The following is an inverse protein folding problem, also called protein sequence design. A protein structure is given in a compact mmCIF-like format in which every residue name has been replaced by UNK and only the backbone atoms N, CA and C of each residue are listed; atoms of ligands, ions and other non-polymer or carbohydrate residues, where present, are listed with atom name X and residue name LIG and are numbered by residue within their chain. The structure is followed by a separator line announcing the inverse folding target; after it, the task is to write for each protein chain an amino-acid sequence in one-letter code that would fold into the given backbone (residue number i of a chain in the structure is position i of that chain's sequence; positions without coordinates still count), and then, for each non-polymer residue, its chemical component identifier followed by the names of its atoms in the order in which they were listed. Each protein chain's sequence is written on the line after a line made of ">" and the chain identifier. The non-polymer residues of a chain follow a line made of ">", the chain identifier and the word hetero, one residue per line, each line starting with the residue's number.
data_IF_640253737882
#
_entry.id   IF_640253737882
#
_cell.length_a   1.000
_cell.length_b   1.000
_cell.length_c   1.000
_cell.angle_alpha   90.00
_cell.angle_beta   90.00
_cell.angle_gamma   90.00
#
_symmetry.space_group_name_H-M   'P 1'
#
loop_
_entity.id
_entity.type
_entity.pdbx_description
1 polymer ?
#
# COMPACT_ATOMS: atom_id res chain seq x y z
N UNK A 1 14.49 -20.03 -23.30
CA UNK A 1 12.86 -20.03 -24.20
C UNK A 1 12.00 -18.80 -23.48
N UNK A 2 11.53 -17.49 -24.29
CA UNK A 2 10.78 -17.05 -23.75
C UNK A 2 9.29 -17.26 -23.21
N UNK A 3 9.63 -17.01 -21.45
CA UNK A 3 7.92 -17.10 -21.17
C UNK A 3 6.69 -16.73 -21.18
N UNK A 4 5.74 -17.30 -21.69
CA UNK A 4 4.33 -16.55 -22.74
C UNK A 4 3.86 -17.07 -21.70
N UNK A 5 2.31 -15.40 -20.85
CA UNK A 5 1.39 -15.33 -20.24
C UNK A 5 0.48 -14.64 -20.99
N UNK A 6 -0.78 -15.24 -21.41
CA UNK A 6 -1.84 -14.43 -22.15
C UNK A 6 -1.35 -13.89 -23.07
N UNK A 7 -0.81 -14.06 -24.34
CA UNK A 7 0.21 -13.12 -25.42
C UNK A 7 0.75 -12.01 -24.75
N UNK A 8 0.89 -12.04 -23.40
CA UNK A 8 2.60 -11.27 -23.20
C UNK A 8 3.87 -12.28 -23.01
N UNK A 9 4.81 -11.84 -23.62
CA UNK A 9 6.18 -12.00 -23.18
C UNK A 9 6.57 -11.55 -22.03
N UNK A 10 6.89 -12.50 -20.99
CA UNK A 10 7.97 -12.02 -19.78
C UNK A 10 9.12 -11.88 -20.14
N UNK A 11 9.56 -10.53 -19.88
CA UNK A 11 11.29 -10.04 -19.74
C UNK A 11 11.89 -10.55 -18.64
N UNK A 12 11.19 -10.16 -17.78
CA UNK A 12 12.05 -10.53 -16.33
C UNK A 12 11.15 -10.50 -15.09
N UNK A 13 11.38 -11.03 -13.63
CA UNK A 13 10.41 -11.10 -12.79
C UNK A 13 11.01 -9.73 -11.73
N UNK A 14 9.85 -9.11 -11.42
CA UNK A 14 10.46 -7.77 -10.72
C UNK A 14 10.09 -7.63 -9.82
N UNK A 15 9.13 -8.59 -9.30
CA UNK A 15 8.62 -8.84 -7.88
C UNK A 15 8.14 -9.87 -7.82
N UNK A 16 7.43 -10.45 -6.45
CA UNK A 16 6.72 -12.08 -5.90
C UNK A 16 6.60 -11.99 -4.47
N UNK A 17 4.95 -12.48 -4.48
CA UNK A 17 4.45 -12.52 -2.71
C UNK A 17 4.18 -14.11 -2.60
N UNK A 18 3.87 -14.39 -1.86
CA UNK A 18 3.41 -15.59 -1.54
C UNK A 18 2.33 -16.33 -2.55
N UNK A 19 1.44 -15.74 -3.12
CA UNK A 19 0.31 -16.20 -3.88
C UNK A 19 0.74 -15.71 -5.87
N UNK A 20 1.42 -14.61 -5.75
CA UNK A 20 1.59 -14.05 -7.12
C UNK A 20 3.12 -13.84 -7.69
N UNK A 21 4.00 -13.87 -8.66
CA UNK A 21 4.82 -13.11 -9.01
C UNK A 21 4.26 -11.80 -10.16
N UNK A 22 5.16 -11.08 -10.18
CA UNK A 22 4.98 -9.98 -11.35
C UNK A 22 6.52 -9.85 -12.15
N UNK A 23 5.68 -9.50 -13.24
CA UNK A 23 6.81 -9.69 -14.85
C UNK A 23 6.51 -8.63 -15.24
N UNK A 24 8.01 -8.05 -15.64
CA UNK A 24 7.99 -6.99 -16.67
C UNK A 24 7.36 -7.78 -17.94
N UNK A 25 6.61 -7.54 -18.46
CA UNK A 25 6.38 -7.75 -19.67
C UNK A 25 5.79 -7.11 -21.24
N UNK A 26 5.92 -7.29 -22.51
CA UNK A 26 5.63 -6.81 -23.32
C UNK A 26 4.29 -7.63 -23.65
N UNK A 27 3.59 -7.11 -24.69
CA UNK A 27 2.58 -7.35 -25.48
C UNK A 27 2.94 -7.65 -26.94
N UNK A 28 2.60 -9.18 -26.86
CA UNK A 28 3.19 -9.88 -28.38
C UNK A 28 1.79 -9.57 -28.81
N UNK A 29 2.01 -9.27 -30.49
CA UNK A 29 1.36 -8.51 -31.58
C UNK A 29 -0.24 -8.46 -31.70
N UNK A 30 -1.10 -7.77 -31.34
CA UNK A 30 -2.39 -7.51 -31.12
C UNK A 30 -2.71 -6.42 -31.61
N UNK A 31 -4.39 -5.92 -30.98
CA UNK A 31 -5.00 -4.49 -30.72
C UNK A 31 -4.10 -3.98 -29.24
N UNK A 32 -3.34 -3.17 -29.36
CA UNK A 32 -3.21 -2.38 -28.25
C UNK A 32 -1.99 -1.48 -28.38
N UNK A 33 -1.16 -0.42 -27.82
CA UNK A 33 -0.29 0.46 -27.37
C UNK A 33 1.03 -0.75 -27.07
N UNK A 34 1.85 -0.87 -28.03
CA UNK A 34 3.40 -1.41 -27.45
C UNK A 34 4.09 -0.19 -26.62
N UNK A 35 4.14 -1.47 -25.45
CA UNK A 35 4.50 -0.74 -24.10
C UNK A 35 4.66 -1.89 -23.45
N UNK A 36 5.57 -1.52 -21.93
CA UNK A 36 5.80 -2.04 -21.03
C UNK A 36 4.36 -2.58 -19.80
N UNK A 37 4.12 -3.86 -19.59
CA UNK A 37 3.23 -3.31 -18.69
C UNK A 37 3.79 -4.72 -17.11
N UNK A 38 3.20 -4.11 -16.57
CA UNK A 38 3.31 -5.00 -15.22
C UNK A 38 2.42 -6.29 -14.81
N UNK A 39 2.59 -7.98 -15.29
CA UNK A 39 2.05 -8.49 -15.44
C UNK A 39 1.92 -9.61 -13.85
N UNK A 40 1.11 -9.52 -13.08
CA UNK A 40 0.80 -10.20 -11.77
C UNK A 40 0.19 -11.32 -11.93
N UNK A 41 0.64 -12.81 -11.97
CA UNK A 41 0.43 -13.59 -12.38
C UNK A 41 0.39 -14.91 -11.17
N UNK A 42 -0.92 -15.56 -10.65
CA UNK A 42 -0.63 -16.29 -9.76
C UNK A 42 0.32 -17.45 -9.96
N UNK A 43 1.09 -17.96 -9.09
CA UNK A 43 1.76 -19.20 -8.87
C UNK A 43 0.90 -20.22 -9.07
N UNK A 44 1.25 -21.12 -9.96
CA UNK A 44 0.95 -22.74 -10.13
C UNK A 44 -0.09 -23.16 -9.35
N UNK A 45 0.84 -23.05 -8.11
CA UNK A 45 0.01 -24.05 -7.09
C UNK A 45 -1.37 -22.73 -6.12
N UNK A 46 -1.68 -21.91 -6.66
CA UNK A 46 -2.72 -21.15 -6.54
C UNK A 46 -3.41 -20.79 -7.27
N UNK A 47 -3.33 -21.27 -8.85
CA UNK A 47 -4.52 -20.60 -9.80
C UNK A 47 -5.73 -20.96 -9.98
N UNK A 48 -5.77 -22.47 -8.94
CA UNK A 48 -7.32 -23.10 -9.06
C UNK A 48 -7.21 -22.31 -7.44
N UNK A 49 -7.01 -21.70 -6.40
CA UNK A 49 -7.87 -21.58 -5.37
C UNK A 49 -8.62 -19.87 -5.22
N UNK A 50 -9.88 -20.40 -5.40
CA UNK A 50 -10.79 -19.05 -5.30
C UNK A 50 -10.54 -17.79 -4.63
N UNK A 51 -9.84 -17.72 -3.33
CA UNK A 51 -9.89 -16.92 -2.51
C UNK A 51 -8.14 -15.96 -3.03
N UNK A 52 -7.41 -16.30 -3.62
CA UNK A 52 -6.21 -15.80 -4.58
C UNK A 52 -7.55 -15.39 -5.82
N UNK A 53 -8.18 -16.12 -6.61
CA UNK A 53 -8.80 -15.64 -7.64
C UNK A 53 -9.43 -14.54 -7.65
N UNK A 54 -9.90 -14.60 -5.93
CA UNK A 54 -11.11 -13.27 -5.95
C UNK A 54 -10.58 -12.09 -5.65
N UNK A 55 -8.98 -12.28 -4.92
CA UNK A 55 -7.81 -11.55 -4.49
C UNK A 55 -7.71 -10.57 -6.25
N UNK A 56 -7.47 -11.09 -7.64
CA UNK A 56 -7.40 -10.51 -8.76
C UNK A 56 -8.38 -9.86 -9.32
N UNK A 57 -9.62 -10.61 -8.97
CA UNK A 57 -11.06 -10.17 -9.60
C UNK A 57 -11.32 -8.76 -8.41
N UNK A 58 -11.49 -8.73 -7.52
CA UNK A 58 -11.48 -7.51 -6.46
C UNK A 58 -10.43 -6.91 -6.80
N UNK A 59 -8.95 -6.55 -7.36
CA UNK A 59 -8.29 -5.47 -7.70
C UNK A 59 -8.59 -5.06 -8.90
N UNK A 60 -9.21 -5.77 -9.71
CA UNK A 60 -9.66 -5.46 -11.26
C UNK A 60 -10.71 -4.55 -11.02
N UNK A 61 -11.93 -5.14 -10.70
CA UNK A 61 -12.98 -4.31 -10.10
C UNK A 61 -13.03 -3.38 -9.60
N UNK A 62 -12.37 -2.77 -8.53
CA UNK A 62 -12.53 -1.69 -7.54
C UNK A 62 -11.36 -0.53 -8.21
N UNK A 63 -10.46 -1.17 -8.87
CA UNK A 63 -9.21 -0.24 -9.56
C UNK A 63 -9.13 -0.17 -11.36
N UNK A 64 -10.62 -1.23 -12.20
CA UNK A 64 -10.79 -0.61 -13.41
C UNK A 64 -11.33 0.23 -13.68
N UNK A 65 -10.98 1.43 -14.43
CA UNK A 65 -11.40 2.69 -15.14
C UNK A 65 -10.87 3.90 -14.03
N UNK A 66 -10.08 3.42 -13.41
CA UNK A 66 -9.80 4.14 -12.07
C UNK A 66 -8.53 5.39 -13.06
N UNK A 67 -8.63 6.48 -12.62
CA UNK A 67 -7.35 7.25 -13.57
C UNK A 67 -7.12 8.44 -12.71
N UNK A 68 -6.15 8.33 -11.51
CA UNK A 68 -5.73 9.10 -10.82
C UNK A 68 -3.94 8.70 -11.02
N UNK A 69 -3.26 9.70 -11.09
CA UNK A 69 -1.58 9.55 -11.34
C UNK A 69 -0.66 9.33 -10.03
N UNK A 70 -1.63 9.37 -8.81
CA UNK A 70 -0.99 8.55 -7.45
C UNK A 70 -1.37 6.82 -7.57
N UNK A 71 -2.49 6.17 -8.29
CA UNK A 71 -2.46 5.16 -8.26
C UNK A 71 -2.12 4.55 -9.52
N UNK A 72 -1.82 3.29 -9.70
CA UNK A 72 -1.69 2.24 -10.77
C UNK A 72 -3.10 1.91 -11.38
N UNK A 73 -2.81 2.24 -12.64
CA UNK A 73 -4.03 1.68 -13.54
C UNK A 73 -4.42 0.13 -13.95
N UNK A 74 -5.27 -0.43 -13.57
CA UNK A 74 -5.79 -1.79 -13.89
C UNK A 74 -5.74 -2.04 -14.99
N UNK A 75 -5.75 -3.06 -16.19
CA UNK A 75 -5.81 -2.72 -17.68
C UNK A 75 -6.71 -3.90 -17.44
N UNK A 76 -6.26 -5.00 -17.69
CA UNK A 76 -7.38 -6.27 -18.04
C UNK A 76 -6.82 -7.38 -16.95
N UNK A 77 -7.89 -8.15 -17.00
CA UNK A 77 -7.97 -9.48 -15.76
C UNK A 77 -8.29 -10.45 -16.91
N UNK A 78 -7.43 -11.86 -16.49
CA UNK A 78 -7.76 -13.06 -17.25
C UNK A 78 -7.48 -14.17 -16.17
N UNK A 79 -8.48 -14.83 -16.11
CA UNK A 79 -9.29 -16.09 -15.34
C UNK A 79 -8.77 -16.63 -15.29
N UNK A 80 -8.98 -17.38 -17.12
CA UNK A 80 -9.20 -19.00 -17.58
C UNK A 80 -8.13 -19.06 -18.34
N UNK A 81 -6.82 -18.81 -18.08
CA UNK A 81 -5.67 -18.82 -18.55
C UNK A 81 -5.21 -20.06 -17.81
N UNK A 82 -4.43 -20.82 -17.97
CA UNK A 82 -3.54 -21.55 -16.99
C UNK A 82 -2.98 -21.08 -15.91
N UNK A 83 -2.05 -20.07 -15.97
CA UNK A 83 -2.21 -19.12 -14.99
C UNK A 83 -2.80 -17.72 -14.61
N UNK A 84 -3.61 -17.82 -14.01
CA UNK A 84 -4.74 -16.76 -13.57
C UNK A 84 -4.04 -15.15 -13.17
N UNK A 85 -3.80 -14.49 -14.33
CA UNK A 85 -3.35 -13.04 -14.07
C UNK A 85 -3.76 -11.64 -14.51
N UNK A 86 -3.17 -10.22 -14.20
CA UNK A 86 -3.77 -9.11 -13.99
C UNK A 86 -2.92 -8.42 -14.99
N UNK A 87 -3.17 -7.42 -15.63
CA UNK A 87 -2.19 -6.31 -16.55
C UNK A 87 -2.46 -4.62 -16.10
N UNK A 88 -1.49 -4.21 -15.89
CA UNK A 88 -1.11 -3.06 -15.27
C UNK A 88 -0.29 -2.60 -15.72
N UNK A 89 -0.26 -1.18 -15.76
CA UNK A 89 0.70 -0.17 -16.60
C UNK A 89 2.41 -0.65 -15.41
N UNK A 90 2.96 -0.62 -16.09
CA UNK A 90 4.65 -0.93 -15.63
C UNK A 90 4.82 0.47 -15.06
N UNK A 91 5.50 0.30 -13.48
CA UNK A 91 5.75 1.81 -13.22
C UNK A 91 7.50 1.69 -12.73
N UNK A 92 8.34 2.67 -13.95
CA UNK A 92 9.66 2.40 -13.78
C UNK A 92 10.15 2.85 -12.28
N UNK A 93 10.33 2.13 -11.30
CA UNK A 93 10.44 2.59 -9.75
C UNK A 93 10.60 1.56 -8.91
N UNK A 94 10.72 1.55 -7.54
CA UNK A 94 11.28 1.01 -6.66
C UNK A 94 10.12 0.91 -5.41
N UNK A 95 10.01 -0.37 -4.93
CA UNK A 95 8.80 0.48 -3.40
C UNK A 95 9.40 1.03 -2.49
N UNK A 96 8.82 1.27 -1.80
CA UNK A 96 9.48 2.55 -0.78
C UNK A 96 10.01 1.53 0.13
N UNK A 97 9.86 0.18 0.29
CA UNK A 97 10.34 -0.91 1.08
C UNK A 97 11.29 -0.99 0.42
N UNK A 98 12.00 -1.31 -0.64
CA UNK A 98 13.26 -0.72 -1.15
C UNK A 98 14.26 -0.08 -1.21
N UNK A 99 13.92 1.25 -1.40
CA UNK A 99 14.21 2.04 -0.57
C UNK A 99 14.68 2.43 0.85
N UNK A 100 13.66 1.90 1.65
CA UNK A 100 13.93 1.96 3.31
C UNK A 100 14.95 0.97 3.88
N UNK A 101 15.43 -0.26 3.04
CA UNK A 101 16.18 -0.94 3.13
C UNK A 101 17.71 -0.71 2.55
N UNK A 102 17.74 0.83 2.16
CA UNK A 102 19.16 1.09 1.44
C UNK A 102 19.53 2.41 2.44
N UNK A 103 18.38 3.22 3.12
CA UNK A 103 18.47 3.70 4.11
C UNK A 103 17.56 4.74 4.17
N UNK A 104 17.37 5.29 5.39
CA UNK A 104 16.35 6.45 5.61
C UNK A 104 16.38 7.62 4.59
N UNK A 105 14.65 7.66 3.94
CA UNK A 105 14.88 9.17 3.25
C UNK A 105 14.87 10.46 3.73
N UNK A 106 15.19 11.61 3.30
CA UNK A 106 15.03 12.84 4.29
C UNK A 106 13.50 13.25 4.46
N UNK A 107 13.61 13.76 5.48
CA UNK A 107 12.30 14.85 6.19
C UNK A 107 11.85 15.11 4.64
N UNK A 108 12.25 16.00 3.57
CA UNK A 108 11.49 16.38 2.65
C UNK A 108 10.64 15.11 2.11
N UNK A 109 11.97 14.32 1.22
CA UNK A 109 11.25 13.03 0.02
C UNK A 109 10.03 12.46 1.29
N UNK A 110 10.13 11.99 2.53
CA UNK A 110 9.14 11.52 3.20
C UNK A 110 8.04 12.21 3.04
N UNK A 111 7.64 13.31 3.31
CA UNK A 111 7.10 14.00 3.25
C UNK A 111 5.78 14.46 1.62
N UNK A 112 7.44 14.64 0.65
CA UNK A 112 6.81 14.54 -0.51
C UNK A 112 6.17 12.95 -1.38
N UNK A 113 6.46 11.92 -1.24
CA UNK A 113 6.23 10.86 -1.50
C UNK A 113 4.93 10.43 -1.04
N UNK A 114 4.80 10.43 0.79
CA UNK A 114 3.58 10.28 1.48
C UNK A 114 2.57 11.29 1.50
N UNK A 115 2.58 12.31 0.81
CA UNK A 115 1.86 13.55 0.69
C UNK A 115 1.07 13.00 -0.71
N UNK A 116 1.96 12.73 -1.70
CA UNK A 116 1.52 12.42 -3.34
C UNK A 116 0.67 10.91 -3.02
N UNK A 117 1.06 9.82 -2.06
CA UNK A 117 -0.01 8.47 -1.66
C UNK A 117 -0.63 8.72 -0.94
N UNK A 118 -0.93 9.47 -0.36
CA UNK A 118 -2.38 10.48 0.52
C UNK A 118 -3.25 10.55 -0.30
N UNK A 119 -3.08 11.34 -1.94
CA UNK A 119 -3.60 12.16 -2.96
C UNK A 119 -4.38 11.33 -3.55
N UNK A 120 -3.50 10.15 -3.81
CA UNK A 120 -4.14 8.50 -4.61
C UNK A 120 -5.43 7.70 -3.57
N UNK A 121 -5.42 7.89 -2.59
CA UNK A 121 -5.55 7.04 -1.16
C UNK A 121 -6.81 8.19 -0.88
N UNK A 122 -7.04 9.57 -1.02
CA UNK A 122 -8.09 10.07 -0.85
C UNK A 122 -8.90 9.89 -2.03
N UNK A 123 -8.45 10.35 -3.21
CA UNK A 123 -9.31 10.16 -4.11
C UNK A 123 -10.20 8.64 -4.28
N UNK A 124 -9.65 7.55 -3.70
CA UNK A 124 -9.99 6.18 -3.71
C UNK A 124 -11.22 5.90 -2.50
N UNK A 125 -11.05 7.33 -1.57
CA UNK A 125 -12.10 7.16 -0.32
C UNK A 125 -12.99 7.90 -1.02
N UNK A 126 -12.79 9.10 -1.64
CA UNK A 126 -14.40 9.36 -2.11
C UNK A 126 -15.08 9.13 -3.03
N UNK A 127 -14.57 7.74 -3.79
CA UNK A 127 -15.21 6.78 -4.26
C UNK A 127 -16.02 5.34 -3.48
N UNK A 128 -15.40 5.98 -1.90
CA UNK A 128 -16.38 4.87 -1.06
C UNK A 128 -15.78 3.70 -1.44
N UNK A 129 -14.06 3.48 -1.18
CA UNK A 129 -13.33 2.91 -0.75
C UNK A 129 -12.36 3.05 0.26
N UNK A 130 -12.05 1.60 0.77
CA UNK A 130 -10.83 1.46 1.46
C UNK A 130 -9.89 0.64 0.56
N UNK A 131 -8.32 1.14 0.77
CA UNK A 131 -7.31 -0.23 0.68
C UNK A 131 -6.97 -0.90 1.64
N UNK A 132 -6.99 -0.68 2.54
CA UNK A 132 -6.77 -1.61 3.80
C UNK A 132 -5.27 -2.28 3.81
N UNK A 133 -4.55 -2.14 3.02
CA UNK A 133 -2.79 -2.80 3.22
C UNK A 133 -2.19 -1.62 2.85
N UNK A 134 -2.29 -0.30 2.82
CA UNK A 134 -1.46 0.74 3.32
C UNK A 134 0.09 0.49 3.76
N UNK A 135 1.11 0.20 3.01
CA UNK A 135 2.37 -0.05 3.98
C UNK A 135 3.54 0.09 2.70
N UNK A 136 4.82 0.29 2.71
CA UNK A 136 5.97 0.83 2.01
C UNK A 136 6.19 -0.25 1.02
N UNK A 137 5.56 -1.39 0.74
CA UNK A 137 5.87 -2.32 -0.12
C UNK A 137 4.88 -2.15 -1.24
N UNK A 138 3.52 -1.46 -1.08
CA UNK A 138 2.67 -0.86 -1.53
C UNK A 138 2.96 0.37 -2.27
N UNK A 139 3.84 1.25 -2.35
CA UNK A 139 3.95 2.19 -2.75
C UNK A 139 5.22 2.35 -3.84
N UNK A 140 5.13 2.81 -4.69
CA UNK A 140 6.18 2.77 -5.89
C UNK A 140 6.80 4.18 -5.89
N UNK A 141 7.77 4.63 -5.74
CA UNK A 141 8.96 5.97 -6.07
C UNK A 141 9.39 5.85 -7.07
N UNK A 142 8.97 6.62 -8.10
CA UNK A 142 10.19 6.65 -9.13
C UNK A 142 10.63 7.77 -9.82
N UNK A 143 11.34 8.48 -9.80
CA UNK A 143 12.30 9.26 -10.14
C UNK A 143 12.15 10.53 -11.00
N UNK A 144 10.87 9.88 -12.70
CA UNK A 144 10.35 10.65 -13.61
C UNK A 144 8.65 10.76 -13.67
N UNK A 145 8.00 9.89 -12.90
CA UNK A 145 6.66 9.58 -12.49
C UNK A 145 6.33 9.89 -10.85
N UNK A 146 5.40 9.84 -11.20
CA UNK A 146 4.14 10.32 -9.54
C UNK A 146 4.72 9.58 -8.84
N UNK A 147 4.39 9.16 -7.61
CA UNK A 147 4.38 7.97 -6.73
C UNK A 147 3.14 7.22 -6.85
N UNK A 148 3.16 6.05 -6.81
CA UNK A 148 1.71 5.23 -6.98
C UNK A 148 1.64 4.85 -5.89
N UNK A 149 0.44 3.98 -5.66
CA UNK A 149 -0.21 3.14 -4.68
C UNK A 149 -0.35 1.77 -5.37
N UNK A 150 -0.34 0.64 -5.32
CA UNK A 150 -0.23 -0.46 -5.75
C UNK A 150 -0.95 -1.17 -4.98
N UNK A 151 -1.39 -2.42 -5.74
CA UNK A 151 -1.72 -4.11 -4.36
C UNK A 151 -3.58 -3.86 -3.68
N UNK A 152 -4.38 -3.33 -4.71
CA UNK A 152 -5.81 -3.34 -4.07
C UNK A 152 -5.94 -4.89 -3.58
N UNK A 153 -5.71 -5.68 -3.81
CA UNK A 153 -6.25 -6.93 -3.97
C UNK A 153 -7.35 -7.29 -2.37
N UNK A 154 -7.05 -6.10 -1.26
CA UNK A 154 -7.97 -6.08 -0.07
C UNK A 154 -8.91 -4.71 -0.12
N UNK A 155 -8.85 -4.54 -1.08
CA UNK A 155 -9.66 -3.30 -1.12
C UNK A 155 -11.00 -3.60 -1.17
N UNK A 156 -11.86 -2.74 0.13
CA UNK A 156 -13.46 -3.01 -0.03
C UNK A 156 -14.29 -1.61 -0.12
N UNK A 157 -15.40 -1.37 -0.34
CA UNK A 157 -16.25 -0.65 -0.02
C UNK A 157 -16.59 -0.39 1.38
N UNK A 158 -16.71 1.24 1.67
CA UNK A 158 -16.70 1.70 3.53
C UNK A 158 -17.76 1.28 3.98
N UNK A 159 -19.53 0.79 2.99
CA UNK A 159 -20.30 0.42 3.60
C UNK A 159 -20.47 -1.11 3.86
N UNK A 160 -19.00 -1.96 3.49
CA UNK A 160 -19.35 -3.05 3.56
C UNK A 160 -19.48 -3.81 4.81
N UNK A 161 -20.23 -4.00 4.89
CA UNK A 161 -21.10 -4.85 7.01
C UNK A 161 -20.57 -5.89 7.36
N UNK A 162 -19.95 -7.02 6.79
CA UNK A 162 -19.21 -8.57 6.45
C UNK A 162 -18.04 -8.88 5.70
N UNK A 163 -17.20 -7.88 6.67
CA UNK A 163 -16.04 -8.73 6.11
C UNK A 163 -14.71 -9.37 7.16
N UNK A 164 -15.56 -9.99 8.40
CA UNK A 164 -15.43 -10.96 9.17
C UNK A 164 -14.88 -12.00 8.87
N UNK A 165 -15.60 -12.57 7.76
CA UNK A 165 -15.13 -14.07 7.12
C UNK A 165 -13.60 -13.97 6.76
N UNK A 166 -13.37 -12.93 5.31
CA UNK A 166 -12.66 -12.14 4.86
C UNK A 166 -11.39 -12.64 5.81
N UNK A 167 -11.65 -11.36 6.26
CA UNK A 167 -10.34 -10.93 7.61
C UNK A 167 -9.39 -12.16 8.30
N UNK A 168 -10.46 -13.37 8.60
CA UNK A 168 -9.97 -14.09 9.45
C UNK A 168 -8.76 -15.38 8.78
N UNK A 169 -9.60 -15.33 7.55
CA UNK A 169 -9.03 -16.37 6.56
C UNK A 169 -7.57 -15.53 6.04
N UNK A 170 -7.74 -14.05 5.76
CA UNK A 170 -6.75 -13.47 5.60
C UNK A 170 -5.54 -12.69 6.62
N UNK A 171 -5.93 -13.78 7.98
CA UNK A 171 -4.68 -13.44 9.13
C UNK A 171 -4.59 -14.43 9.42
N UNK A 172 -4.70 -15.67 8.90
CA UNK A 172 -4.31 -16.82 9.27
C UNK A 172 -3.39 -17.45 8.19
N UNK A 173 -3.50 -16.73 7.14
CA UNK A 173 -2.05 -16.83 5.95
C UNK A 173 -1.26 -15.71 5.94
N UNK A 174 -1.06 -14.90 6.77
CA UNK A 174 -0.24 -13.45 6.75
C UNK A 174 0.94 -13.70 6.59
N UNK A 175 2.07 -13.44 5.80
CA UNK A 175 3.99 -13.72 6.92
C UNK A 175 3.75 -12.64 7.29
N UNK A 176 5.01 -13.01 8.86
CA UNK A 176 5.33 -11.90 9.52
C UNK A 176 5.75 -10.43 8.64
N UNK A 177 5.42 -9.50 9.16
CA UNK A 177 6.17 -8.20 9.19
C UNK A 177 4.09 -6.94 8.42
N UNK A 178 3.71 -8.10 7.68
CA UNK A 178 2.20 -7.06 7.12
C UNK A 178 1.20 -6.97 8.34
N UNK A 179 1.76 -7.42 9.32
CA UNK A 179 1.05 -6.94 11.10
C UNK A 179 1.26 -5.75 11.37
N UNK A 180 2.51 -5.14 10.68
CA UNK A 180 3.50 -3.90 11.83
C UNK A 180 2.70 -2.79 11.28
N UNK A 181 1.51 -2.61 9.82
CA UNK A 181 0.68 -1.30 9.92
C UNK A 181 -0.60 -1.69 10.09
N UNK A 182 -0.80 -2.61 10.74
CA UNK A 182 -2.44 -2.90 10.68
C UNK A 182 -2.95 -1.25 11.65
N UNK A 183 -4.23 -1.12 12.02
CA UNK A 183 -4.52 -0.39 12.81
C UNK A 183 -5.69 -1.48 13.57
N UNK A 184 -5.76 -0.12 14.94
CA UNK A 184 -6.04 -1.36 15.69
C UNK A 184 -7.60 -2.09 16.15
N UNK A 185 -8.72 -1.07 14.77
CA UNK A 185 -9.74 -1.45 14.01
C UNK A 185 -9.92 -2.66 13.48
N UNK A 186 -8.80 -2.60 12.58
CA UNK A 186 -8.28 -3.29 12.04
C UNK A 186 -8.13 -5.06 12.88
N UNK A 187 -7.41 -5.08 13.73
CA UNK A 187 -6.95 -5.86 14.61
C UNK A 187 -8.58 -6.50 15.48
N UNK A 188 -8.97 -5.54 15.94
CA UNK A 188 -10.38 -5.67 16.89
C UNK A 188 -11.61 -6.38 15.78
N UNK A 189 -11.43 -6.19 14.42
CA UNK A 189 -12.56 -6.21 13.77
C UNK A 189 -13.79 -5.81 13.69
N UNK A 190 -13.50 -4.41 14.21
CA UNK A 190 -14.45 -3.38 14.19
C UNK A 190 -14.82 -2.80 12.86
N UNK A 191 -15.90 -1.85 13.11
CA UNK A 191 -15.95 -1.27 11.59
C UNK A 191 -14.92 -0.27 10.89
N UNK A 192 -14.10 -0.57 9.89
CA UNK A 192 -13.58 0.25 9.31
C UNK A 192 -14.02 1.26 8.39
N UNK A 193 -13.51 2.48 8.63
CA UNK A 193 -13.46 3.75 7.83
C UNK A 193 -11.85 3.74 7.31
N UNK A 194 -11.65 5.02 5.94
CA UNK A 194 -10.89 5.68 5.51
C UNK A 194 -9.33 5.87 7.21
N UNK A 195 -10.08 6.04 8.27
CA UNK A 195 -9.08 5.70 9.30
C UNK A 195 -7.90 5.22 9.23
N UNK A 196 -8.80 4.07 9.18
CA UNK A 196 -7.96 2.62 9.09
C UNK A 196 -6.99 3.00 8.11
N UNK A 197 -7.31 3.35 6.84
CA UNK A 197 -5.66 3.68 5.98
C UNK A 197 -5.11 4.93 6.66
N UNK A 198 -5.34 5.85 7.34
CA UNK A 198 -4.88 6.97 7.85
C UNK A 198 -3.49 6.87 9.12
N UNK A 199 -3.85 5.39 9.72
CA UNK A 199 -3.24 5.12 10.72
C UNK A 199 -2.07 4.32 9.94
N UNK A 200 -2.35 3.55 8.95
CA UNK A 200 -1.63 2.46 7.91
C UNK A 200 -0.13 3.29 7.29
N UNK A 201 -1.22 4.63 6.69
CA UNK A 201 -0.02 5.71 6.56
C UNK A 201 1.15 6.38 7.57
N UNK A 202 0.17 6.50 8.35
CA UNK A 202 0.95 7.43 9.91
C UNK A 202 2.11 6.40 9.89
N UNK A 203 1.97 5.04 10.40
CA UNK A 203 3.00 3.65 10.64
C UNK A 203 3.90 3.96 9.40
N UNK A 204 4.13 4.04 8.15
CA UNK A 204 4.43 4.68 6.69
C UNK A 204 5.47 5.19 6.93
N UNK A 205 4.78 6.72 7.33
CA UNK A 205 5.64 7.75 8.11
C UNK A 205 6.32 7.69 9.31
N UNK A 206 5.91 7.13 10.06
CA UNK A 206 6.91 6.97 11.26
C UNK A 206 8.15 6.15 10.41
N UNK A 207 7.71 5.19 9.97
CA UNK A 207 9.19 3.81 9.21
C UNK A 207 9.88 5.11 9.06
N UNK A 208 9.37 5.85 7.98
CA UNK A 208 10.32 6.76 7.03
C UNK A 208 11.39 7.90 7.84
N UNK A 209 10.88 8.24 9.02
CA UNK A 209 11.35 9.30 9.67
C UNK A 209 12.40 8.25 10.74
N UNK A 210 11.82 7.30 10.79
CA UNK A 210 13.12 6.91 12.07
C UNK A 210 14.10 5.54 11.40
N UNK A 211 13.42 5.24 9.70
CA UNK A 211 14.04 3.56 10.02
C UNK A 211 13.16 2.44 10.32
N UNK A 212 12.25 2.89 11.22
CA UNK A 212 11.82 1.33 12.32
C UNK A 212 10.46 1.57 12.34
N UNK A 213 9.59 0.65 12.35
CA UNK A 213 8.20 0.36 12.68
C UNK A 213 7.91 1.05 14.12
N UNK A 214 7.09 1.53 14.51
CA UNK A 214 6.53 2.16 16.18
C UNK A 214 6.49 0.89 16.91
N UNK A 215 6.18 -0.12 16.55
CA UNK A 215 6.19 -1.58 17.33
C UNK A 215 6.81 -2.64 16.73
N UNK A 216 7.71 -3.55 17.75
CA UNK A 216 8.08 -4.57 17.29
C UNK A 216 7.82 -5.91 18.53
N UNK A 217 7.81 -7.37 18.08
CA UNK A 217 7.70 -8.15 19.16
C UNK A 217 7.85 -9.51 18.14
N UNK A 218 8.38 -10.50 18.75
CA UNK A 218 8.98 -11.72 18.57
C UNK A 218 7.32 -12.73 18.32
N UNK A 219 6.78 -12.24 19.10
CA UNK A 219 4.91 -13.04 18.62
C UNK A 219 4.53 -12.33 17.93
N UNK A 220 3.86 -12.59 17.08
CA UNK A 220 2.50 -11.21 16.26
C UNK A 220 1.37 -10.97 17.35
N UNK A 221 1.00 -12.09 18.48
CA UNK A 221 -0.03 -11.01 19.16
C UNK A 221 0.65 -10.08 19.91
N UNK A 222 2.07 -10.39 19.94
CA UNK A 222 2.51 -9.33 21.13
C UNK A 222 2.69 -8.01 20.56
N UNK A 223 2.86 -7.91 19.24
CA UNK A 223 2.46 -6.69 17.62
C UNK A 223 1.80 -6.40 17.54
N UNK A 224 0.44 -7.00 17.74
CA UNK A 224 -0.90 -6.47 17.50
C UNK A 224 -1.52 -5.89 18.96
N UNK A 225 -0.88 -6.28 19.78
CA UNK A 225 -1.62 -5.65 21.21
C UNK A 225 -1.20 -4.40 21.28
N UNK A 226 0.32 -4.32 20.79
CA UNK A 226 1.00 -3.16 20.88
C UNK A 226 0.19 -2.21 19.83
N UNK A 227 -0.06 -2.29 18.99
CA UNK A 227 -1.20 -1.25 17.90
C UNK A 227 -2.38 -1.19 18.60
N UNK A 228 -2.93 -2.09 19.61
CA UNK A 228 -4.02 -1.72 20.11
C UNK A 228 -3.89 -0.68 21.63
N UNK A 229 -2.76 -1.27 22.28
CA UNK A 229 -2.76 -0.52 24.01
C UNK A 229 -1.47 0.20 24.09
N UNK A 230 -0.62 -0.18 23.02
CA UNK A 230 1.05 0.92 23.84
C UNK A 230 0.58 1.88 23.45
N UNK A 231 1.53 2.99 24.31
CA UNK A 231 1.22 4.11 23.45
C UNK A 231 2.15 4.54 22.28
N UNK A 232 1.99 5.56 21.68
CA UNK A 232 2.92 5.65 20.23
C UNK A 232 4.19 6.27 20.69
N UNK A 233 5.01 5.83 20.44
CA UNK A 233 7.11 6.03 20.60
C UNK A 233 6.95 7.60 19.62
N UNK A 234 7.16 8.71 20.00
CA UNK A 234 7.41 9.72 19.67
C UNK A 234 8.78 9.76 18.31
N UNK A 235 8.82 10.04 17.40
CA UNK A 235 9.46 10.26 16.29
C UNK A 235 10.78 11.11 16.66
N UNK A 236 10.73 11.84 17.31
CA UNK A 236 11.43 12.45 17.83
C UNK A 236 12.88 11.53 19.07
N UNK A 237 12.39 10.88 19.77
CA UNK A 237 12.92 10.18 20.54
C UNK A 237 14.00 9.01 19.60
N UNK A 238 13.79 8.80 18.57
CA UNK A 238 14.82 7.99 17.56
C UNK A 238 15.42 8.94 16.75
N UNK A 239 15.03 10.22 16.31
CA UNK A 239 15.56 10.70 15.04
C UNK A 239 14.97 12.57 15.56
N UNK A 240 15.76 12.62 16.80
CA UNK A 240 15.85 14.19 16.86
C UNK A 240 16.03 15.37 16.02
N UNK A 241 16.62 15.21 15.18
CA UNK A 241 16.44 16.19 14.26
C UNK A 241 14.73 17.05 13.21
N UNK A 242 14.06 15.75 13.76
CA UNK A 242 12.43 16.14 13.04
C UNK A 242 11.65 17.02 13.93
N UNK A 243 11.69 17.96 12.96
CA UNK A 243 10.26 19.09 13.74
C UNK A 243 9.72 18.77 14.72
N UNK A 244 8.66 19.62 15.68
CA UNK A 244 7.82 18.83 16.60
C UNK A 244 6.72 18.87 16.20
N UNK A 245 5.83 19.59 15.24
CA UNK A 245 5.03 19.73 14.49
C UNK A 245 4.58 18.50 13.47
N UNK A 246 5.92 18.27 12.90
CA UNK A 246 6.07 16.51 12.06
C UNK A 246 5.89 15.42 13.25
N UNK A 247 6.27 15.79 14.08
CA UNK A 247 6.17 14.46 15.54
C UNK A 247 4.59 14.61 15.72
N UNK A 248 4.41 15.65 16.56
CA UNK A 248 2.98 15.82 16.85
C UNK A 248 1.89 15.49 15.14
N UNK A 249 1.66 15.29 14.69
CA UNK A 249 1.48 14.65 13.42
C UNK A 249 1.62 13.79 12.80
N UNK A 250 2.52 12.87 12.99
CA UNK A 250 2.29 11.71 13.52
C UNK A 250 1.82 10.52 14.39
N UNK A 251 2.29 11.49 15.73
CA UNK A 251 1.19 10.61 17.18
C UNK A 251 0.04 11.14 16.52
N UNK A 252 -0.98 12.31 16.12
CA UNK A 252 -2.20 12.20 15.60
C UNK A 252 -2.87 11.39 14.74
N UNK A 253 -1.98 10.94 13.99
CA UNK A 253 -1.94 9.71 12.63
C UNK A 253 -2.65 8.54 13.23
N UNK A 254 -1.37 8.27 14.31
CA UNK A 254 -1.30 6.79 14.75
C UNK A 254 -1.99 6.58 16.18
N UNK A 255 -2.72 7.71 16.86
CA UNK A 255 -3.75 7.74 17.78
C UNK A 255 -4.44 6.47 17.34
N UNK A 256 -5.28 5.48 19.24
CA UNK A 256 -5.45 4.88 18.69
C UNK A 256 -7.37 4.25 18.83
N UNK A 257 -7.96 5.95 19.23
CA UNK A 257 -9.69 5.82 18.74
C UNK A 257 -9.25 6.61 17.29
N UNK A 258 -10.28 5.72 16.17
CA UNK A 258 -10.06 6.32 14.60
C UNK A 258 -11.19 7.90 14.85
N UNK A 259 -11.67 8.41 15.90
CA UNK A 259 -12.11 9.48 15.89
C UNK A 259 -10.72 10.76 16.27
N UNK A 260 -9.70 10.59 17.34
CA UNK A 260 -8.99 11.31 17.41
C UNK A 260 -8.06 11.22 16.05
N UNK A 261 -7.72 10.87 15.31
CA UNK A 261 -7.25 11.38 13.77
C UNK A 261 -7.29 12.00 13.04
N UNK A 262 -6.54 12.74 12.21
CA UNK A 262 -6.63 13.73 11.05
C UNK A 262 -7.92 13.40 10.45
N UNK A 263 -9.06 14.45 9.58
CA UNK A 263 -10.19 13.76 9.07
C UNK A 263 -9.83 13.73 7.62
N UNK A 264 -9.47 12.11 7.68
CA UNK A 264 -9.67 11.93 6.17
C UNK A 264 -8.14 12.35 5.68
N UNK A 265 -8.19 11.58 4.37
CA UNK A 265 -6.75 11.48 3.71
C UNK A 265 -6.55 12.68 3.19
N UNK A 266 -8.05 13.65 2.61
CA UNK A 266 -7.50 14.28 2.08
C UNK A 266 -6.77 15.41 2.79
N UNK A 267 -6.78 15.56 4.12
CA UNK A 267 -6.28 16.53 4.83
C UNK A 267 -5.18 16.49 5.18
N UNK A 268 -4.79 14.43 5.68
CA UNK A 268 -3.62 14.52 5.67
C UNK A 268 -2.67 14.59 4.88
N UNK A 269 -3.07 14.41 2.94
CA UNK A 269 -2.08 15.15 2.06
C UNK A 269 -2.22 16.73 1.98
N UNK A 270 -2.88 17.34 2.30
CA UNK A 270 -2.99 18.56 2.26
C UNK A 270 -1.68 19.31 3.07
N UNK A 271 -1.66 18.46 4.12
CA UNK A 271 -0.81 19.15 5.42
C UNK A 271 0.60 18.48 5.25
N UNK A 272 0.64 16.95 4.60
CA UNK A 272 1.97 16.61 4.11
C UNK A 272 2.58 17.36 3.17
N UNK A 273 1.76 17.98 2.39
CA UNK A 273 2.42 19.09 1.06
C UNK A 273 2.77 20.28 1.96
N UNK A 274 2.31 21.03 2.54
CA UNK A 274 2.13 22.76 3.75
C UNK A 274 3.67 22.19 4.50
N UNK A 275 4.05 20.38 5.23
CA UNK A 275 4.94 20.67 6.10
C UNK A 275 6.45 20.40 4.74
N UNK A 276 6.55 19.87 3.76
CA UNK A 276 7.30 19.94 2.71
C UNK A 276 7.65 21.04 2.45
N UNK A 277 6.36 21.65 2.12
CA UNK A 277 7.03 23.51 1.55
C UNK A 277 7.51 24.10 2.27
N UNK A 278 6.70 23.97 3.67
CA UNK A 278 7.87 24.79 4.95
C UNK A 278 9.01 24.60 5.21
N UNK A 279 9.87 23.00 5.26
CA UNK A 279 10.45 22.71 5.54
C UNK A 279 11.74 22.86 4.12
N UNK A 280 11.07 23.01 2.86
CA UNK A 280 12.02 22.69 2.11
C UNK A 280 12.38 24.20 1.40
N UNK A 281 11.63 25.71 1.92
CA UNK A 281 12.06 26.71 2.23
C UNK A 281 13.16 26.84 3.08
N UNK A 282 13.81 26.24 3.93
CA UNK A 282 14.53 26.48 4.92
C UNK A 282 15.83 25.50 4.96
N UNK A 283 16.00 24.82 3.76
CA UNK A 283 17.52 24.36 3.50
C UNK A 283 17.84 24.93 2.16
#
# INVERSE_FOLDING_TARGET
>A
MSQIIGGFQLVRKVAESHSAEIFLAIRLAGKGRGGEYALKALRPQFAHDHLYRGYLETEYRVCSGLEHPNLVRILELELNDVRPHLIMDFIPGRSLQMLLRRGRPSLLQSLAWLGQAADGLAYFHDLGYLHRDVKPQNIIVADESPVQVIDFALACRQDATSLRHVMRKWFERRRPGTWSYMSPEQIQNDRLTGQSDVYSLGVTLYECLTGRVPYAGHRPQDLLDQHVRAPVPTVRSLNPDIPLQVDDFVQAMLAKDPLDRPQGMGYVSALLRALAETYGRKG
#
